data_IF_977387251785
#
_entry.id   IF_977387251785
#
_cell.length_a   1.000
_cell.length_b   1.000
_cell.length_c   1.000
_cell.angle_alpha   90.00
_cell.angle_beta   90.00
_cell.angle_gamma   90.00
#
_symmetry.space_group_name_H-M   'P 1'
#
loop_
_entity.id
_entity.type
_entity.pdbx_description
1 polymer ?
#
# COMPACT_ATOMS: atom_id res chain seq x y z
N UNK A 1 22.38 18.40 -34.14
CA UNK A 1 22.96 17.11 -34.96
C UNK A 1 23.91 15.99 -33.89
N UNK A 2 23.33 14.87 -34.16
CA UNK A 2 23.38 13.96 -32.73
C UNK A 2 22.75 14.28 -31.57
N UNK A 3 21.56 13.97 -31.34
CA UNK A 3 21.10 12.13 -31.41
C UNK A 3 21.21 11.39 -30.17
N UNK A 4 20.78 11.35 -29.13
CA UNK A 4 20.95 10.32 -27.93
C UNK A 4 19.62 10.05 -27.42
N UNK A 5 19.57 8.63 -28.01
CA UNK A 5 18.18 8.07 -28.17
C UNK A 5 17.50 8.06 -26.69
N UNK A 6 16.75 8.49 -26.16
CA UNK A 6 15.71 7.72 -24.98
C UNK A 6 15.36 6.74 -25.25
N UNK A 7 16.16 5.43 -24.63
CA UNK A 7 15.28 3.99 -24.53
C UNK A 7 13.36 4.08 -24.06
N UNK A 8 12.55 3.52 -24.58
CA UNK A 8 11.66 3.21 -24.01
C UNK A 8 11.03 2.60 -23.33
N UNK A 9 10.69 2.95 -21.74
CA UNK A 9 10.17 1.29 -21.02
C UNK A 9 8.50 1.56 -21.93
N UNK A 10 8.83 -0.29 -21.46
CA UNK A 10 7.48 -0.92 -21.95
C UNK A 10 6.82 -1.06 -20.95
N UNK A 11 5.95 -0.96 -20.19
CA UNK A 11 5.05 -1.29 -19.44
C UNK A 11 5.11 -3.10 -20.06
N UNK A 12 5.52 -4.14 -19.05
CA UNK A 12 4.86 -5.50 -19.34
C UNK A 12 3.58 -5.87 -18.84
N UNK A 13 3.36 -6.45 -20.17
CA UNK A 13 2.41 -7.38 -20.49
C UNK A 13 1.38 -7.81 -18.94
N UNK A 14 0.34 -7.13 -18.33
CA UNK A 14 -0.23 -7.94 -17.72
C UNK A 14 -1.53 -8.48 -18.11
N UNK A 15 -1.38 -9.61 -18.28
CA UNK A 15 -2.63 -10.70 -19.16
C UNK A 15 -4.13 -9.99 -18.22
N UNK A 16 -4.71 -8.98 -18.47
CA UNK A 16 -5.78 -9.27 -18.26
C UNK A 16 -6.50 -10.18 -18.91
N UNK A 17 -7.09 -11.21 -18.67
CA UNK A 17 -7.93 -11.98 -19.22
C UNK A 17 -9.27 -11.38 -19.47
N UNK A 18 -9.69 -11.27 -21.08
CA UNK A 18 -10.97 -11.76 -21.66
C UNK A 18 -12.17 -10.86 -21.67
N UNK A 19 -12.80 -10.25 -21.97
CA UNK A 19 -14.07 -9.89 -22.49
C UNK A 19 -13.99 -9.64 -24.38
N UNK A 20 -14.32 -10.70 -25.05
CA UNK A 20 -14.75 -10.79 -25.85
C UNK A 20 -15.79 -9.50 -26.53
N UNK A 21 -15.29 -9.16 -28.30
CA UNK A 21 -16.30 -8.43 -28.46
C UNK A 21 -15.83 -7.28 -29.94
N UNK A 22 -14.19 -7.38 -30.82
CA UNK A 22 -14.57 -7.22 -32.33
C UNK A 22 -15.88 -7.06 -32.69
N UNK A 23 -16.47 -6.07 -33.40
CA UNK A 23 -16.92 -5.89 -34.68
C UNK A 23 -16.85 -4.74 -35.43
N UNK A 24 -15.94 -5.05 -36.50
CA UNK A 24 -15.55 -3.47 -37.37
C UNK A 24 -16.73 -4.16 -38.60
N UNK A 25 -17.54 -3.20 -39.51
CA UNK A 25 -18.74 -2.67 -40.12
C UNK A 25 -20.09 -2.23 -39.80
N UNK A 26 -20.39 -1.12 -40.47
CA UNK A 26 -21.60 -0.50 -40.07
C UNK A 26 -22.57 -0.79 -40.19
N UNK A 27 -23.69 -0.91 -38.74
CA UNK A 27 -25.22 -1.04 -38.87
C UNK A 27 -25.39 0.39 -38.29
N UNK A 28 -26.55 1.00 -38.86
CA UNK A 28 -27.42 2.14 -38.19
C UNK A 28 -27.64 1.69 -37.02
N UNK A 29 -26.83 1.55 -35.64
CA UNK A 29 -27.97 1.00 -34.61
C UNK A 29 -28.79 2.16 -33.89
N UNK A 30 -30.37 2.34 -33.74
CA UNK A 30 -30.81 3.50 -33.56
C UNK A 30 -30.12 3.97 -32.00
N UNK A 31 -30.00 5.11 -32.17
CA UNK A 31 -29.58 5.83 -30.91
C UNK A 31 -30.31 4.54 -29.13
N UNK A 32 -29.60 4.61 -28.72
CA UNK A 32 -29.89 3.64 -27.42
C UNK A 32 -30.24 5.05 -26.44
N UNK A 33 -32.06 4.53 -26.38
CA UNK A 33 -32.73 5.22 -25.39
C UNK A 33 -31.74 5.94 -24.38
N UNK A 34 -31.68 7.32 -23.63
CA UNK A 34 -30.54 7.72 -22.66
C UNK A 34 -30.81 6.44 -21.76
N UNK A 35 -29.83 5.64 -21.05
CA UNK A 35 -30.22 5.37 -19.88
C UNK A 35 -31.30 6.09 -18.87
N UNK A 36 -31.61 5.35 -18.02
CA UNK A 36 -32.19 6.10 -16.97
C UNK A 36 -31.04 6.50 -15.87
N UNK A 37 -31.12 7.82 -15.71
CA UNK A 37 -30.05 8.58 -15.16
C UNK A 37 -29.82 8.19 -13.63
N UNK A 38 -29.21 7.25 -13.23
CA UNK A 38 -29.22 6.71 -12.16
C UNK A 38 -28.68 8.06 -11.17
N UNK A 39 -29.44 8.46 -9.82
CA UNK A 39 -28.46 9.15 -9.27
C UNK A 39 -27.45 8.60 -7.57
N UNK A 40 -26.77 8.97 -7.05
CA UNK A 40 -26.14 8.32 -6.10
C UNK A 40 -27.53 8.07 -5.41
N UNK A 41 -28.64 8.64 -4.98
CA UNK A 41 -29.78 8.63 -3.76
C UNK A 41 -30.19 7.38 -4.39
N UNK A 42 -30.05 6.99 -5.52
CA UNK A 42 -31.21 6.08 -6.25
C UNK A 42 -30.28 4.59 -5.79
N UNK A 43 -28.35 4.40 -6.07
CA UNK A 43 -27.63 3.96 -5.63
C UNK A 43 -27.63 3.51 -4.18
N UNK A 44 -27.91 4.04 -3.16
CA UNK A 44 -27.53 4.27 -1.89
C UNK A 44 -28.78 3.48 -1.27
N UNK A 45 -30.48 3.94 -2.01
CA UNK A 45 -31.25 3.17 -1.71
C UNK A 45 -31.11 1.61 -2.01
N UNK A 46 -30.59 1.48 -2.82
CA UNK A 46 -30.44 0.03 -3.41
C UNK A 46 -29.29 -0.99 -2.58
N UNK A 47 -28.28 -0.01 -2.36
CA UNK A 47 -27.43 -1.02 -1.01
C UNK A 47 -27.96 -0.55 0.68
N UNK A 48 -29.26 0.55 0.36
CA UNK A 48 -30.00 -0.12 2.10
C UNK A 48 -30.64 -1.38 1.73
N UNK A 49 -31.62 -1.71 0.92
CA UNK A 49 -32.37 -2.31 0.75
C UNK A 49 -31.48 -3.69 0.56
N UNK A 50 -30.18 -3.92 0.50
CA UNK A 50 -29.57 -5.34 -0.27
C UNK A 50 -29.20 -5.72 0.99
N UNK A 51 -29.35 -7.44 1.30
CA UNK A 51 -29.07 -8.35 2.37
C UNK A 51 -27.12 -7.96 2.58
N UNK A 52 -26.65 -8.25 3.82
CA UNK A 52 -25.24 -8.16 3.99
C UNK A 52 -24.82 -9.81 4.37
N UNK A 53 -24.35 -10.06 3.36
CA UNK A 53 -23.30 -11.39 3.58
C UNK A 53 -22.56 -11.52 5.16
N UNK A 54 -22.69 -13.22 5.55
CA UNK A 54 -21.86 -12.60 6.74
C UNK A 54 -20.28 -12.82 6.17
N UNK A 55 -19.73 -11.83 7.75
CA UNK A 55 -17.87 -11.46 7.10
C UNK A 55 -17.55 -13.26 7.42
N UNK A 56 -16.68 -13.33 6.74
CA UNK A 56 -15.52 -14.41 6.70
C UNK A 56 -14.42 -14.40 6.40
N UNK A 57 -13.12 -15.07 6.97
CA UNK A 57 -12.11 -14.34 6.70
C UNK A 57 -11.64 -14.30 5.16
N UNK A 58 -12.01 -15.74 4.60
CA UNK A 58 -11.58 -15.74 3.34
C UNK A 58 -12.44 -14.89 2.25
N UNK A 59 -13.63 -14.32 2.93
CA UNK A 59 -14.51 -12.77 2.03
C UNK A 59 -13.90 -11.57 2.32
N UNK A 60 -13.53 -11.53 3.40
CA UNK A 60 -12.56 -10.24 3.60
C UNK A 60 -11.48 -9.93 3.38
N UNK A 61 -10.58 -11.13 3.81
CA UNK A 61 -9.36 -11.48 3.11
C UNK A 61 -9.27 -10.67 1.41
N UNK A 62 -10.54 -11.48 0.59
CA UNK A 62 -10.40 -11.10 -0.69
C UNK A 62 -10.67 -9.76 -1.44
N UNK A 63 -11.77 -9.16 -0.69
CA UNK A 63 -12.03 -7.74 -0.45
C UNK A 63 -11.14 -6.78 -0.16
N UNK A 64 -10.25 -7.34 0.96
CA UNK A 64 -9.50 -6.23 1.46
C UNK A 64 -8.14 -5.96 0.57
N UNK A 65 -7.69 -7.36 -0.05
CA UNK A 65 -6.72 -7.78 -1.00
C UNK A 65 -7.09 -6.74 -2.07
N UNK A 66 -8.18 -6.93 -2.75
CA UNK A 66 -8.77 -5.99 -4.16
C UNK A 66 -8.55 -4.70 -3.59
N UNK A 67 -9.30 -4.12 -2.46
CA UNK A 67 -8.86 -2.65 -2.34
C UNK A 67 -7.21 -2.24 -2.38
N UNK A 68 -6.64 -2.59 -1.50
CA UNK A 68 -5.39 -2.93 -1.33
C UNK A 68 -4.42 -2.57 -3.19
N UNK A 69 -4.70 -3.77 -3.85
CA UNK A 69 -4.35 -3.97 -5.07
C UNK A 69 -4.28 -3.02 -5.82
N UNK A 70 -5.54 -2.19 -5.91
CA UNK A 70 -5.90 -0.98 -6.61
C UNK A 70 -5.67 0.55 -5.63
N UNK A 71 -4.94 0.32 -5.25
CA UNK A 71 -4.01 1.44 -4.27
C UNK A 71 -2.62 1.82 -5.44
N UNK A 72 -3.59 3.00 -6.06
CA UNK A 72 -2.28 4.21 -6.91
C UNK A 72 -2.55 5.13 -7.00
N UNK A 73 -1.78 5.63 -5.70
CA UNK A 73 -1.54 6.89 -5.23
C UNK A 73 -0.74 8.31 -6.19
N UNK A 74 -0.80 7.91 -7.26
CA UNK A 74 0.14 8.27 -8.24
C UNK A 74 -1.22 8.68 -9.34
N UNK A 75 -2.17 8.24 -9.34
CA UNK A 75 -3.25 8.76 -10.62
C UNK A 75 -4.32 9.54 -9.38
N UNK A 76 -5.39 9.99 -10.49
CA UNK A 76 -6.70 10.47 -10.16
C UNK A 76 -7.56 9.15 -9.58
N UNK A 77 -8.39 9.58 -8.41
CA UNK A 77 -9.78 8.64 -7.93
C UNK A 77 -10.42 8.21 -9.26
N UNK A 78 -10.77 7.03 -9.34
CA UNK A 78 -11.84 5.86 -10.00
C UNK A 78 -12.96 6.97 -9.65
N UNK A 79 -13.92 6.57 -10.84
CA UNK A 79 -15.02 7.17 -11.11
C UNK A 79 -16.19 6.69 -10.15
N UNK A 80 -15.78 5.45 -9.35
CA UNK A 80 -16.47 4.62 -8.41
C UNK A 80 -15.81 5.37 -6.72
N UNK A 81 -14.82 5.63 -6.99
CA UNK A 81 -14.24 6.51 -5.51
C UNK A 81 -15.24 7.45 -5.23
N UNK A 82 -15.56 8.70 -6.25
CA UNK A 82 -15.86 9.61 -6.07
C UNK A 82 -17.35 9.39 -5.99
N UNK A 83 -17.77 8.45 -6.52
CA UNK A 83 -19.40 7.84 -6.27
C UNK A 83 -19.91 7.59 -5.00
N UNK A 84 -18.83 6.33 -4.38
CA UNK A 84 -19.31 6.13 -3.16
C UNK A 84 -18.28 7.19 -2.13
N UNK A 85 -17.69 7.95 -2.50
CA UNK A 85 -17.12 8.93 -1.25
C UNK A 85 -18.57 10.67 -1.25
N UNK A 86 -19.27 10.19 -2.21
CA UNK A 86 -20.74 10.72 -1.88
C UNK A 86 -21.87 10.70 -0.79
N UNK A 87 -21.66 11.69 -0.09
CA UNK A 87 -23.03 11.91 1.53
C UNK A 87 -24.11 11.27 1.34
N UNK A 88 -24.77 10.34 0.01
CA UNK A 88 -26.04 9.54 -0.02
C UNK A 88 -25.14 8.18 0.39
N UNK A 89 -24.30 7.49 -0.37
CA UNK A 89 -23.79 6.21 -0.45
C UNK A 89 -22.75 6.11 0.63
N UNK A 90 -22.28 7.29 1.11
CA UNK A 90 -21.27 7.42 2.24
C UNK A 90 -22.32 6.91 3.79
N UNK A 91 -23.11 7.36 3.61
CA UNK A 91 -24.54 7.39 4.57
C UNK A 91 -24.93 5.44 4.88
N UNK A 92 -25.63 5.27 3.79
CA UNK A 92 -25.71 3.67 3.51
C UNK A 92 -24.73 2.80 3.77
N UNK A 93 -23.45 3.17 3.32
CA UNK A 93 -21.96 2.17 3.34
C UNK A 93 -21.83 2.21 5.07
N UNK A 94 -22.65 3.24 6.01
CA UNK A 94 -21.80 2.97 7.49
C UNK A 94 -22.49 1.70 7.88
N UNK A 95 -23.54 1.12 7.92
CA UNK A 95 -23.91 -0.13 8.05
C UNK A 95 -23.06 -1.35 7.69
N UNK A 96 -22.60 -1.23 6.12
CA UNK A 96 -21.54 -2.75 5.80
C UNK A 96 -20.41 -2.20 6.75
N UNK A 97 -19.76 -0.89 6.81
CA UNK A 97 -18.94 -1.20 7.56
C UNK A 97 -19.00 -1.40 9.29
N UNK A 98 -20.44 -0.84 9.60
CA UNK A 98 -20.82 -1.49 11.61
C UNK A 98 -20.53 -2.95 11.52
N UNK A 99 -20.99 -3.62 9.83
CA UNK A 99 -21.50 -5.28 9.84
C UNK A 99 -19.91 -6.21 10.13
N UNK A 100 -19.27 -5.54 8.81
CA UNK A 100 -17.42 -5.89 9.18
C UNK A 100 -17.08 -5.80 10.40
N UNK A 101 -16.94 -4.25 10.74
CA UNK A 101 -16.53 -4.34 12.36
C UNK A 101 -17.25 -5.18 13.87
N UNK A 102 -18.21 -5.90 13.28
CA UNK A 102 -18.45 -6.47 14.37
C UNK A 102 -18.01 -7.51 14.42
N UNK A 103 -17.75 -8.34 13.33
CA UNK A 103 -16.90 -9.77 12.86
C UNK A 103 -15.86 -9.83 13.97
N UNK A 104 -15.38 -10.57 14.48
CA UNK A 104 -14.05 -11.21 15.41
C UNK A 104 -12.76 -11.24 14.32
N UNK A 105 -12.96 -11.72 12.65
CA UNK A 105 -12.07 -11.57 12.13
C UNK A 105 -11.36 -10.22 11.34
N UNK A 106 -11.98 -8.92 11.92
CA UNK A 106 -11.33 -8.04 12.54
C UNK A 106 -10.83 -7.45 13.35
N UNK A 107 -10.79 -8.29 14.20
CA UNK A 107 -10.15 -7.09 15.65
C UNK A 107 -8.77 -7.13 15.71
N UNK A 108 -8.37 -7.63 14.57
CA UNK A 108 -6.92 -7.23 14.51
C UNK A 108 -6.51 -6.06 13.90
N UNK A 109 -7.39 -5.63 13.21
CA UNK A 109 -7.37 -4.44 12.62
C UNK A 109 -6.77 -3.36 12.74
N UNK A 110 -7.25 -3.27 14.16
CA UNK A 110 -7.06 -2.16 15.22
C UNK A 110 -6.33 -2.00 16.84
N UNK A 111 -5.50 -3.65 16.43
CA UNK A 111 -4.68 -4.14 17.41
C UNK A 111 -3.37 -3.49 17.26
N UNK A 112 -2.76 -3.18 18.26
CA UNK A 112 -0.87 -2.85 17.50
C UNK A 112 -0.03 -4.49 17.74
N UNK A 113 0.92 -4.12 17.34
CA UNK A 113 1.95 -5.10 16.77
C UNK A 113 1.99 -6.57 17.58
N UNK A 114 1.60 -7.39 17.35
CA UNK A 114 1.56 -8.64 17.47
C UNK A 114 3.10 -9.35 17.30
N UNK A 115 3.90 -8.83 18.38
CA UNK A 115 5.21 -9.53 18.57
C UNK A 115 5.67 -10.68 18.88
N UNK A 116 4.77 -11.69 18.80
CA UNK A 116 4.95 -13.31 18.83
C UNK A 116 4.52 -13.50 17.20
N UNK A 117 3.65 -12.95 16.61
CA UNK A 117 3.08 -13.15 15.14
C UNK A 117 3.55 -12.40 14.13
N UNK A 118 4.59 -12.70 13.82
CA UNK A 118 5.59 -11.73 12.29
C UNK A 118 5.99 -12.70 11.86
N UNK A 119 5.58 -12.24 10.95
CA UNK A 119 7.02 -12.90 9.48
C UNK A 119 7.38 -11.73 8.51
N UNK A 120 8.39 -11.68 7.33
CA UNK A 120 9.05 -10.84 6.44
C UNK A 120 8.95 -11.66 5.24
N UNK A 121 8.42 -11.43 4.23
CA UNK A 121 8.00 -11.89 2.74
C UNK A 121 9.17 -11.40 1.92
N UNK A 122 9.71 -11.93 1.12
CA UNK A 122 10.52 -11.71 -0.12
C UNK A 122 9.83 -12.18 -1.50
N UNK A 123 9.48 -11.59 -2.33
CA UNK A 123 9.26 -11.49 -3.85
C UNK A 123 10.54 -11.83 -4.50
N UNK A 124 10.37 -12.54 -5.43
CA UNK A 124 11.17 -13.36 -6.09
C UNK A 124 12.22 -12.37 -7.28
N UNK A 125 11.59 -10.65 -7.75
CA UNK A 125 12.65 -9.83 -8.42
C UNK A 125 12.80 -8.94 -6.92
N UNK A 126 12.31 -8.93 -5.76
CA UNK A 126 12.94 -7.75 -4.93
C UNK A 126 14.22 -8.45 -4.36
N UNK A 127 15.02 -7.79 -4.03
CA UNK A 127 16.05 -7.73 -3.24
C UNK A 127 16.17 -8.76 -2.05
N UNK A 128 16.60 -9.74 -1.48
CA UNK A 128 16.29 -11.10 -0.61
C UNK A 128 16.97 -10.47 1.06
N UNK A 129 16.20 -11.16 1.86
CA UNK A 129 16.89 -11.62 3.47
C UNK A 129 18.16 -10.77 3.66
N UNK A 130 19.05 -11.12 2.84
CA UNK A 130 20.62 -10.56 2.93
C UNK A 130 20.79 -9.42 2.59
N UNK A 131 20.14 -8.77 2.03
CA UNK A 131 20.31 -7.32 0.91
C UNK A 131 19.61 -6.26 2.04
N UNK A 132 18.81 -6.51 3.37
CA UNK A 132 18.56 -5.90 4.54
C UNK A 132 19.66 -5.06 4.78
N UNK A 133 20.47 -3.71 4.48
CA UNK A 133 21.26 -2.77 5.30
C UNK A 133 21.27 -2.70 6.77
N UNK A 134 22.40 -2.01 7.07
CA UNK A 134 22.25 -2.14 8.39
C UNK A 134 21.49 -0.67 8.12
N UNK A 135 20.13 -0.56 9.66
CA UNK A 135 19.57 0.38 9.47
C UNK A 135 19.80 2.22 9.60
N UNK A 136 21.01 1.60 10.39
CA UNK A 136 21.10 3.33 10.28
C UNK A 136 22.10 3.94 9.41
N UNK A 137 22.74 3.24 8.46
CA UNK A 137 23.21 3.53 7.53
C UNK A 137 21.96 3.47 6.21
N UNK A 138 21.30 3.27 6.09
CA UNK A 138 20.57 2.68 5.10
C UNK A 138 19.37 4.11 5.25
N UNK A 139 18.93 4.73 6.86
CA UNK A 139 18.28 5.61 7.06
C UNK A 139 19.25 7.04 6.54
N UNK A 140 20.28 7.23 7.02
CA UNK A 140 21.34 7.85 6.56
C UNK A 140 21.00 8.46 5.45
N UNK A 141 21.52 7.48 4.43
CA UNK A 141 21.19 7.47 2.82
C UNK A 141 19.90 7.85 2.46
N UNK A 142 19.64 7.38 2.92
CA UNK A 142 17.77 7.79 2.20
C UNK A 142 17.30 9.39 2.92
N UNK A 143 18.02 9.77 4.14
CA UNK A 143 18.01 11.05 4.22
C UNK A 143 18.67 12.15 3.82
N UNK A 144 19.61 12.17 3.19
CA UNK A 144 20.57 12.23 2.03
C UNK A 144 19.96 12.66 0.93
N UNK A 145 19.18 11.32 -0.20
CA UNK A 145 19.01 11.06 -0.92
C UNK A 145 17.00 12.36 -1.19
N UNK A 146 16.41 11.84 -0.20
CA UNK A 146 15.22 12.96 -0.22
C UNK A 146 15.51 14.37 -0.18
N UNK A 147 16.51 14.62 1.03
CA UNK A 147 17.13 16.66 0.77
C UNK A 147 17.03 16.81 -1.27
N UNK A 148 18.13 15.52 -1.53
CA UNK A 148 18.66 15.93 -3.38
C UNK A 148 17.73 16.34 -3.86
N UNK A 149 16.71 15.17 -3.44
CA UNK A 149 15.50 15.10 -4.38
C UNK A 149 14.35 15.99 -4.66
N UNK A 150 13.86 16.83 -3.30
CA UNK A 150 13.57 17.68 -3.43
C UNK A 150 14.22 18.72 -3.66
N UNK A 151 15.46 19.68 -3.83
CA UNK A 151 15.94 20.05 -4.31
C UNK A 151 15.86 20.31 -5.32
N UNK A 152 16.41 18.92 -5.78
CA UNK A 152 16.20 18.85 -7.64
C UNK A 152 14.73 19.37 -8.00
N UNK A 153 13.95 18.73 -7.58
CA UNK A 153 12.25 18.69 -7.65
C UNK A 153 11.78 20.11 -7.76
N UNK A 154 12.14 20.69 -7.14
CA UNK A 154 11.86 22.49 -6.53
C UNK A 154 12.54 23.29 -8.25
N UNK A 155 14.13 23.06 -8.02
CA UNK A 155 14.77 23.40 -9.40
C UNK A 155 14.77 23.25 -10.78
N UNK A 156 13.94 21.93 -11.33
CA UNK A 156 13.96 21.48 -12.48
C UNK A 156 12.28 21.26 -12.64
N UNK A 157 11.16 21.12 -12.09
CA UNK A 157 9.63 20.31 -11.91
C UNK A 157 8.80 21.86 -12.15
N UNK A 158 7.90 21.44 -13.15
CA UNK A 158 6.91 22.65 -12.77
C UNK A 158 6.18 23.03 -11.72
N UNK A 159 6.35 24.62 -11.25
CA UNK A 159 5.40 24.64 -10.38
C UNK A 159 4.39 24.30 -10.39
N UNK A 160 3.50 24.48 -11.36
CA UNK A 160 2.20 23.84 -11.47
C UNK A 160 1.58 22.47 -11.09
N UNK A 161 0.93 22.25 -10.36
CA UNK A 161 0.98 20.74 -9.62
C UNK A 161 -0.21 20.22 -10.80
N UNK A 162 -0.58 20.58 -11.88
CA UNK A 162 -1.38 19.75 -13.08
C UNK A 162 -0.50 19.35 -13.85
N UNK A 163 0.59 19.76 -14.10
CA UNK A 163 1.83 19.50 -14.74
C UNK A 163 1.94 17.74 -15.40
N UNK A 164 1.88 17.04 -16.36
CA UNK A 164 2.42 15.86 -16.07
C UNK A 164 3.98 15.44 -15.64
N UNK A 165 4.00 15.29 -15.15
CA UNK A 165 5.09 14.57 -14.46
C UNK A 165 4.51 13.37 -13.12
N UNK A 166 5.42 12.37 -13.24
CA UNK A 166 5.53 11.23 -11.75
C UNK A 166 6.75 10.81 -11.66
N UNK A 167 6.64 10.45 -10.09
CA UNK A 167 8.03 10.35 -9.77
C UNK A 167 7.76 9.32 -8.65
N UNK A 168 8.62 8.95 -7.49
CA UNK A 168 8.65 8.56 -6.36
C UNK A 168 6.87 9.18 -5.84
N UNK A 169 6.60 8.40 -5.10
CA UNK A 169 5.04 8.54 -4.37
C UNK A 169 4.77 8.23 -2.99
N UNK A 170 5.42 7.23 -2.71
CA UNK A 170 5.70 6.66 -1.13
C UNK A 170 6.22 7.62 -0.25
N UNK A 171 5.58 7.22 0.62
CA UNK A 171 5.91 8.31 2.03
C UNK A 171 6.13 6.91 3.38
N UNK A 172 6.23 5.62 3.02
CA UNK A 172 7.06 4.58 4.18
C UNK A 172 8.68 4.63 4.27
N UNK A 173 8.92 4.07 5.61
CA UNK A 173 10.32 4.15 5.30
C UNK A 173 11.16 2.96 4.20
N UNK A 174 12.17 3.18 3.95
CA UNK A 174 12.77 3.04 2.94
C UNK A 174 13.16 1.94 2.54
N UNK A 175 13.35 0.93 1.28
CA UNK A 175 12.68 -0.56 1.23
C UNK A 175 13.96 -1.46 1.37
N UNK A 176 15.05 -0.77 1.90
CA UNK A 176 16.32 -1.84 2.49
C UNK A 176 16.30 -1.98 3.55
N UNK A 177 14.98 -1.73 4.40
CA UNK A 177 14.68 -1.72 5.75
C UNK A 177 14.21 -3.13 5.77
N UNK A 178 13.95 -3.77 7.53
CA UNK A 178 13.39 -4.78 7.89
C UNK A 178 12.12 -4.60 7.70
N UNK A 179 11.21 -5.49 6.82
CA UNK A 179 9.46 -4.96 7.42
C UNK A 179 9.33 -6.67 7.75
N UNK A 180 7.64 -6.67 8.36
CA UNK A 180 7.05 -7.52 9.39
C UNK A 180 5.43 -7.45 8.86
N UNK A 181 4.57 -8.45 8.72
CA UNK A 181 3.39 -8.59 8.72
C UNK A 181 2.66 -9.80 10.12
N UNK A 182 1.95 -9.92 10.15
CA UNK A 182 0.89 -10.81 10.69
C UNK A 182 0.66 -12.23 9.96
N UNK A 183 -0.01 -12.88 10.17
CA UNK A 183 -0.67 -13.95 9.73
C UNK A 183 -2.06 -13.81 9.66
N UNK A 184 -2.84 -14.09 8.35
CA UNK A 184 -4.05 -15.28 8.55
C UNK A 184 -4.06 -16.22 9.45
N UNK A 185 -5.21 -16.83 9.72
CA UNK A 185 -5.62 -17.91 10.45
C UNK A 185 -5.13 -19.34 10.03
N UNK A 186 -4.91 -19.11 8.77
CA UNK A 186 -4.69 -20.29 7.89
C UNK A 186 -2.71 -20.43 7.94
N UNK A 187 -1.76 -19.53 8.72
CA UNK A 187 -0.45 -19.16 8.82
C UNK A 187 -0.02 -18.63 7.61
N UNK A 188 -0.95 -17.83 6.42
CA UNK A 188 -0.41 -17.48 5.06
C UNK A 188 -0.21 -15.38 5.78
N UNK A 189 0.81 -15.05 5.56
CA UNK A 189 1.57 -13.60 6.03
C UNK A 189 0.75 -13.25 5.12
N UNK A 190 -0.30 -11.98 5.74
CA UNK A 190 -1.19 -11.12 5.06
C UNK A 190 -0.42 -10.39 3.71
N UNK A 191 1.16 -9.73 4.15
CA UNK A 191 1.14 -9.09 2.26
C UNK A 191 1.59 -10.02 1.47
N UNK A 192 1.00 -11.63 1.39
CA UNK A 192 0.52 -12.10 0.22
C UNK A 192 -0.72 -11.71 -0.44
N UNK A 193 -1.59 -11.23 -0.10
CA UNK A 193 -2.60 -10.80 -0.68
C UNK A 193 -2.82 -9.04 0.06
N UNK A 194 -2.24 -8.70 0.85
CA UNK A 194 -2.14 -7.19 1.04
C UNK A 194 -0.93 -6.60 0.95
N UNK A 195 -0.79 -6.27 -0.75
CA UNK A 195 0.59 -5.61 -1.17
C UNK A 195 -0.78 -4.27 -2.66
N UNK A 196 -0.01 -3.17 -1.86
CA UNK A 196 -0.34 -1.54 -2.78
C UNK A 196 0.36 -2.03 -4.15
N UNK A 197 -0.11 -1.52 -5.48
CA UNK A 197 0.57 -1.63 -6.75
C UNK A 197 1.45 -2.91 -6.92
N UNK A 198 0.74 -4.13 -6.96
CA UNK A 198 1.56 -4.81 -6.60
C UNK A 198 1.81 -5.81 -8.51
N UNK A 199 3.30 -6.22 -8.53
CA UNK A 199 3.46 -6.50 -9.50
C UNK A 199 2.94 -7.85 -10.52
N UNK A 200 1.84 -9.03 -9.81
CA UNK A 200 1.40 -9.67 -10.03
C UNK A 200 2.14 -11.14 -9.59
N UNK A 201 2.70 -11.10 -8.63
CA UNK A 201 4.01 -12.21 -8.53
C UNK A 201 2.96 -12.92 -7.66
N UNK A 202 3.40 -14.71 -8.37
CA UNK A 202 2.59 -15.57 -8.13
C UNK A 202 3.61 -16.78 -7.29
N UNK A 203 4.67 -16.46 -6.48
CA UNK A 203 5.75 -17.25 -5.79
C UNK A 203 6.61 -15.99 -5.05
N UNK A 204 6.61 -16.62 -3.64
CA UNK A 204 7.00 -15.95 -2.84
C UNK A 204 7.91 -16.80 -1.81
N UNK A 205 8.92 -16.16 -0.73
CA UNK A 205 9.42 -16.82 0.43
C UNK A 205 9.17 -16.18 1.65
N UNK A 206 8.89 -16.32 2.49
CA UNK A 206 8.65 -16.21 4.04
C UNK A 206 9.66 -16.86 5.22
N UNK A 207 10.11 -15.64 6.10
CA UNK A 207 10.77 -16.34 6.99
C UNK A 207 10.08 -15.97 8.33
N UNK A 208 9.73 -16.55 9.66
CA UNK A 208 9.36 -16.12 11.08
C UNK A 208 10.45 -14.86 11.40
N UNK A 209 9.53 -14.05 11.87
CA UNK A 209 10.72 -12.82 12.97
C UNK A 209 10.42 -13.26 13.99
N UNK A 210 11.78 -13.15 15.01
CA UNK A 210 11.57 -12.78 15.95
C UNK A 210 12.33 -11.41 16.66
N UNK A 211 10.99 -11.27 17.26
CA UNK A 211 11.39 -9.76 18.27
C UNK A 211 11.84 -9.76 19.74
N UNK A 212 13.62 -9.71 19.62
CA UNK A 212 14.19 -9.16 21.10
C UNK A 212 13.12 -8.68 22.27
N UNK A 213 13.20 -8.87 23.68
CA UNK A 213 13.08 -7.40 24.28
C UNK A 213 11.47 -7.03 23.44
N UNK A 214 11.80 -5.48 24.43
CA UNK A 214 10.35 -4.27 24.44
C UNK A 214 10.92 -3.72 23.64
N UNK A 215 10.87 -3.78 22.24
CA UNK A 215 10.92 -2.34 20.89
C UNK A 215 10.00 -1.48 21.19
N UNK A 216 10.48 -0.27 21.07
CA UNK A 216 9.57 0.90 21.27
C UNK A 216 9.66 1.05 19.63
N UNK A 217 7.86 0.96 19.62
CA UNK A 217 6.95 0.47 18.43
C UNK A 217 5.91 1.78 18.34
N UNK A 218 6.11 2.19 16.90
CA UNK A 218 5.22 3.88 16.78
C UNK A 218 3.74 2.99 15.99
N UNK A 219 2.71 3.10 16.95
CA UNK A 219 1.76 2.27 16.25
C UNK A 219 0.87 3.85 15.57
N UNK A 220 0.45 3.56 14.11
CA UNK A 220 -0.87 4.09 13.63
C UNK A 220 -1.82 3.66 13.19
N UNK A 221 -3.06 4.44 14.11
CA UNK A 221 -4.31 3.41 14.07
C UNK A 221 -4.82 4.47 13.56
N UNK A 222 -5.15 5.81 13.18
CA UNK A 222 -5.44 6.90 12.52
C UNK A 222 -4.73 7.77 11.75
N UNK A 223 -5.75 8.61 11.01
CA UNK A 223 -5.28 9.84 10.79
C UNK A 223 -4.62 10.93 11.56
N UNK A 224 -5.01 10.88 12.80
CA UNK A 224 -4.40 11.19 13.73
C UNK A 224 -3.15 11.24 14.72
N UNK A 225 -2.62 9.83 14.48
CA UNK A 225 -1.53 9.05 14.67
C UNK A 225 -0.36 9.69 13.76
N UNK A 226 -0.65 9.54 12.42
CA UNK A 226 0.07 9.83 11.47
C UNK A 226 0.49 11.20 11.31
N UNK A 227 -0.50 11.94 11.51
CA UNK A 227 -0.43 13.36 11.51
C UNK A 227 0.60 13.72 12.82
N UNK A 228 0.48 13.17 14.22
CA UNK A 228 1.25 13.87 14.86
C UNK A 228 2.83 13.13 14.72
N UNK A 229 3.11 12.29 14.08
CA UNK A 229 4.20 11.59 13.64
C UNK A 229 5.20 12.17 12.83
N UNK A 230 4.04 12.79 11.51
CA UNK A 230 4.90 13.86 10.52
C UNK A 230 4.86 15.42 11.71
N UNK A 231 4.09 15.77 12.85
CA UNK A 231 3.94 16.94 13.30
C UNK A 231 5.64 16.85 14.01
N UNK A 232 6.10 16.01 14.72
CA UNK A 232 6.92 15.67 15.57
C UNK A 232 8.09 15.19 14.75
N UNK A 233 8.18 14.88 13.55
CA UNK A 233 9.33 14.75 12.89
C UNK A 233 9.27 15.05 11.66
N UNK A 234 9.02 16.84 11.03
CA UNK A 234 8.70 17.34 9.43
C UNK A 234 9.62 16.69 9.12
N UNK A 235 9.57 15.46 7.86
CA UNK A 235 10.44 16.47 6.42
C UNK A 235 9.86 16.89 5.28
N UNK A 236 10.13 17.85 4.82
CA UNK A 236 9.48 18.34 3.72
C UNK A 236 9.92 17.54 2.28
N UNK A 237 8.95 16.84 1.44
CA UNK A 237 8.67 17.00 0.68
C UNK A 237 7.88 17.11 -0.61
N UNK A 238 7.30 18.77 -0.66
CA UNK A 238 6.87 19.68 -1.60
C UNK A 238 6.95 19.47 -3.08
N UNK A 239 8.32 19.82 -3.42
CA UNK A 239 8.29 19.82 -5.15
C UNK A 239 8.41 18.17 -5.19
N UNK A 240 8.39 17.30 -4.38
CA UNK A 240 8.84 15.97 -4.71
C UNK A 240 7.23 15.13 -4.96
N UNK A 241 6.99 15.20 -4.26
CA UNK A 241 5.69 14.40 -4.06
C UNK A 241 4.45 15.39 -4.56
N UNK A 242 4.59 16.60 -4.85
CA UNK A 242 3.40 17.55 -5.62
C UNK A 242 2.48 17.39 -6.67
N UNK A 243 3.03 16.15 -7.39
CA UNK A 243 1.97 16.26 -8.75
C UNK A 243 1.69 14.68 -8.59
N UNK A 244 1.98 13.70 -8.29
CA UNK A 244 1.23 12.50 -8.16
C UNK A 244 0.45 12.66 -6.86
N UNK A 245 0.75 13.32 -5.63
CA UNK A 245 -0.28 13.63 -4.61
C UNK A 245 -1.79 14.99 -5.09
N UNK A 246 -1.26 15.48 -5.83
CA UNK A 246 -2.18 16.15 -6.53
C UNK A 246 -3.56 15.30 -7.27
N UNK A 247 -2.70 14.48 -8.20
CA UNK A 247 -3.28 13.57 -8.74
C UNK A 247 -4.87 12.78 -8.17
N UNK A 248 -4.16 12.41 -7.22
CA UNK A 248 -4.88 11.62 -6.12
C UNK A 248 -6.25 12.37 -4.90
N UNK A 249 -5.38 13.38 -4.18
CA UNK A 249 -5.84 14.07 -3.57
C UNK A 249 -6.59 15.32 -4.18
N UNK A 250 -6.11 15.78 -5.31
CA UNK A 250 -6.84 17.44 -5.92
C UNK A 250 -5.96 18.82 -4.76
N UNK A 251 -5.34 18.32 -3.82
CA UNK A 251 -5.11 19.51 -3.01
C UNK A 251 -3.25 20.04 -3.38
N UNK A 252 -3.33 20.65 -3.50
CA UNK A 252 -2.14 22.02 -3.83
C UNK A 252 -1.83 22.17 -2.61
N UNK A 253 -0.07 22.39 -2.31
CA UNK A 253 0.30 23.06 -1.11
C UNK A 253 1.68 22.60 -0.32
N UNK A 254 1.78 22.72 1.00
CA UNK A 254 2.96 21.90 1.35
C UNK A 254 2.84 20.96 1.96
N UNK A 255 3.42 20.27 2.00
CA UNK A 255 3.94 18.43 1.69
C UNK A 255 4.99 17.80 2.67
N UNK A 256 4.30 16.89 3.77
CA UNK A 256 5.25 16.53 4.59
C UNK A 256 5.60 15.34 5.31
N UNK A 257 6.16 14.38 5.34
CA UNK A 257 6.41 12.92 5.47
C UNK A 257 7.15 12.77 6.96
N UNK A 258 7.07 11.79 7.83
CA UNK A 258 7.90 11.28 9.04
C UNK A 258 9.56 11.47 8.19
N UNK A 259 10.48 12.43 9.06
CA UNK A 259 11.76 11.92 8.77
C UNK A 259 12.27 10.81 9.66
N UNK A 260 12.20 9.60 8.83
CA UNK A 260 12.42 8.54 9.21
C UNK A 260 13.84 8.15 9.95
N UNK A 261 14.83 9.13 9.31
CA UNK A 261 16.13 8.68 10.04
C UNK A 261 15.86 9.67 12.04
N UNK A 262 14.90 10.51 12.03
CA UNK A 262 14.66 11.03 13.18
C UNK A 262 14.20 10.04 13.83
N UNK A 263 12.69 9.58 13.12
CA UNK A 263 11.63 8.48 13.63
C UNK A 263 12.81 7.81 14.54
N UNK A 264 13.80 6.73 13.87
CA UNK A 264 14.71 6.03 14.32
C UNK A 264 15.25 6.19 15.99
N UNK A 265 15.90 7.72 16.13
CA UNK A 265 16.08 7.23 17.20
C UNK A 265 15.46 7.66 18.99
N UNK A 266 14.21 7.51 18.78
CA UNK A 266 13.41 7.10 19.08
C UNK A 266 12.12 6.42 19.05
N UNK A 267 11.78 5.14 18.08
CA UNK A 267 11.52 4.26 17.99
C UNK A 267 12.14 2.78 17.00
N UNK A 268 11.87 1.99 17.29
CA UNK A 268 12.54 1.06 16.76
C UNK A 268 12.05 0.17 15.12
N UNK A 269 11.13 0.55 15.55
CA UNK A 269 9.56 0.27 14.38
C UNK A 269 8.53 1.50 14.29
N UNK A 270 7.83 1.15 12.97
CA UNK A 270 6.63 1.22 13.31
C UNK A 270 5.83 0.69 12.25
N UNK A 271 4.53 0.73 12.97
CA UNK A 271 3.32 -0.30 12.67
C UNK A 271 1.91 0.66 11.80
N UNK A 272 1.68 0.45 11.01
CA UNK A 272 0.91 1.08 10.32
C UNK A 272 -0.31 -0.50 10.66
N UNK A 273 -1.31 -0.14 11.31
CA UNK A 273 -2.73 -0.93 11.36
C UNK A 273 -3.94 -1.17 10.17
N UNK A 274 -4.34 -2.09 10.03
CA UNK A 274 -5.55 -2.16 8.80
C UNK A 274 -6.54 -0.63 8.96
N UNK A 275 -6.75 -0.77 10.34
CA UNK A 275 -7.78 0.43 10.44
C UNK A 275 -6.94 2.11 10.43
N UNK A 276 -6.08 1.77 10.77
CA UNK A 276 -5.11 3.67 9.98
C UNK A 276 -4.93 3.47 8.56
N UNK A 277 -4.64 2.43 7.86
CA UNK A 277 -4.82 2.40 6.86
C UNK A 277 -6.16 2.84 5.43
N UNK A 278 -7.10 1.81 6.01
CA UNK A 278 -8.55 2.05 5.31
C UNK A 278 -8.66 3.72 5.72
N UNK A 279 -8.87 4.20 7.13
CA UNK A 279 -9.20 5.47 7.11
C UNK A 279 -8.27 6.38 6.58
N UNK A 280 -6.88 6.53 6.18
CA UNK A 280 -6.10 7.29 6.21
C UNK A 280 -5.51 7.33 4.74
N UNK A 281 -5.06 6.33 4.16
CA UNK A 281 -4.17 5.99 3.09
C UNK A 281 -4.71 6.60 2.04
N UNK A 282 -3.88 7.42 0.88
CA UNK A 282 -4.47 8.14 -0.14
C UNK A 282 -4.83 9.34 -0.03
N UNK A 283 -5.14 9.81 1.44
CA UNK A 283 -6.35 11.00 1.82
C UNK A 283 -5.38 11.97 2.07
N UNK A 284 -5.46 13.36 1.45
CA UNK A 284 -4.44 14.22 2.49
C UNK A 284 -5.26 14.42 3.68
N UNK A 285 -3.83 14.68 4.71
CA UNK A 285 -4.28 14.05 6.13
C UNK A 285 -3.42 15.90 6.63
N UNK A 286 -4.38 16.50 7.15
CA UNK A 286 -3.75 17.86 7.72
C UNK A 286 -2.81 17.49 9.16
N UNK A 287 -1.99 18.66 9.09
CA UNK A 287 -1.21 18.13 10.11
C UNK A 287 -1.11 19.16 11.22
N UNK A 288 -2.20 20.23 11.31
CA UNK A 288 -2.51 20.65 12.43
C UNK A 288 -1.39 21.66 12.95
N UNK A 289 -0.48 21.82 12.21
CA UNK A 289 1.00 23.03 12.31
C UNK A 289 0.54 24.18 11.96
N UNK A 290 -0.18 24.16 11.00
CA UNK A 290 -0.25 25.23 10.21
C UNK A 290 -1.73 24.50 9.07
N UNK A 291 -2.64 25.45 8.74
CA UNK A 291 -3.62 25.47 7.49
C UNK A 291 -3.11 24.72 6.56
N UNK A 292 -1.75 24.77 6.05
CA UNK A 292 -1.14 25.21 4.47
C UNK A 292 -0.92 23.71 4.68
N UNK A 293 -0.39 22.97 5.33
CA UNK A 293 0.78 21.37 5.89
C UNK A 293 0.04 20.22 5.60
N UNK A 294 0.16 19.19 4.74
CA UNK A 294 -0.74 17.98 4.62
C UNK A 294 0.48 16.90 4.21
N UNK A 295 0.08 15.40 5.18
CA UNK A 295 0.70 14.30 4.85
C UNK A 295 -0.63 13.30 3.87
N UNK A 296 0.31 12.66 3.08
CA UNK A 296 -0.47 11.61 2.45
C UNK A 296 0.14 10.00 3.10
N UNK A 297 -0.47 9.06 3.72
CA UNK A 297 0.58 7.68 3.53
C UNK A 297 0.15 6.77 2.27
N UNK A 298 1.03 6.39 1.69
CA UNK A 298 1.25 5.88 0.20
C UNK A 298 2.46 5.16 0.62
N UNK A 299 2.45 4.30 -0.52
CA UNK A 299 3.33 2.68 -0.90
C UNK A 299 3.53 2.05 0.71
N UNK A 300 2.36 1.96 1.33
CA UNK A 300 2.34 1.06 2.96
C UNK A 300 1.09 0.24 3.33
N UNK A 301 1.66 -1.12 3.02
CA UNK A 301 1.01 -2.17 2.88
C UNK A 301 0.49 -2.28 4.55
N UNK A 302 -1.35 -2.80 4.87
CA UNK A 302 -2.11 -2.53 5.86
C UNK A 302 -1.52 -3.25 6.75
N UNK A 303 -0.82 -3.88 8.08
CA UNK A 303 -0.66 -4.65 9.27
C UNK A 303 1.36 -4.41 8.95
N UNK A 304 1.45 -3.57 8.04
CA UNK A 304 2.73 -3.84 7.75
C UNK A 304 3.98 -3.24 8.86
N UNK A 305 4.58 -3.80 9.90
CA UNK A 305 5.86 -3.00 10.93
C UNK A 305 6.85 -2.69 9.91
N UNK A 306 7.31 -1.62 9.92
CA UNK A 306 9.04 -1.36 9.46
C UNK A 306 9.80 -1.50 10.72
N UNK A 307 10.78 -1.95 10.36
CA UNK A 307 12.07 -1.72 11.57
C UNK A 307 13.09 -1.35 11.32
N UNK A 308 13.26 0.23 12.08
CA UNK A 308 14.18 1.24 11.71
C UNK A 308 15.57 0.88 12.68
N UNK A 309 15.66 0.07 13.27
CA UNK A 309 16.46 -0.38 14.24
C UNK A 309 17.18 -2.19 13.67
N UNK A 310 18.26 -2.24 14.19
CA UNK A 310 18.85 -3.95 14.38
C UNK A 310 18.28 -5.03 15.12
N UNK A 311 17.06 -4.93 15.21
CA UNK A 311 16.54 -5.48 16.78
C UNK A 311 16.21 -6.91 16.51
N UNK A 312 14.73 -6.94 15.65
CA UNK A 312 14.52 -8.23 14.95
C UNK A 312 15.39 -8.92 14.11
N UNK A 313 15.20 -10.68 14.58
CA UNK A 313 15.91 -11.50 14.48
C UNK A 313 15.62 -12.24 13.17
N UNK A 314 16.17 -12.72 11.82
CA UNK A 314 15.22 -13.83 11.46
C UNK A 314 15.31 -15.31 11.32
N UNK A 315 13.79 -15.87 11.60
CA UNK A 315 13.87 -17.13 11.91
C UNK A 315 14.59 -18.32 10.34
N UNK A 316 15.82 -19.21 10.75
CA UNK A 316 15.78 -19.95 9.64
C UNK A 316 14.87 -21.02 8.73
N UNK A 317 13.97 -20.95 9.03
CA UNK A 317 12.66 -21.88 8.04
C UNK A 317 12.44 -20.76 7.49
N UNK A 318 13.10 -21.44 5.59
CA UNK A 318 11.96 -20.70 4.98
C UNK A 318 11.32 -21.25 4.28
N UNK A 319 10.03 -20.75 4.36
CA UNK A 319 8.66 -21.13 3.55
C UNK A 319 8.69 -20.41 2.19
N UNK A 320 8.12 -21.62 1.15
CA UNK A 320 7.77 -21.21 -0.12
C UNK A 320 5.99 -21.44 0.23
N UNK A 321 5.81 -20.46 -1.20
CA UNK A 321 4.55 -20.04 -1.09
C UNK A 321 4.66 -19.80 -2.72
N UNK A 322 3.37 -20.43 -3.49
CA UNK A 322 2.78 -20.33 -4.88
C UNK A 322 1.30 -20.15 -4.68
N UNK A 323 1.46 -19.01 -5.67
CA UNK A 323 -0.90 -18.46 -5.53
C UNK A 323 -1.05 -19.56 -6.73
N UNK A 324 -1.91 -20.41 -5.95
CA UNK A 324 -3.00 -21.05 -7.11
C UNK A 324 -4.22 -20.42 -8.00
N UNK A 325 -4.46 -20.81 -8.71
CA UNK A 325 -5.65 -20.21 -9.73
C UNK A 325 -6.91 -20.04 -9.15
N UNK A 326 -7.20 -20.60 -7.81
CA UNK A 326 -8.57 -19.84 -6.61
C UNK A 326 -7.88 -18.58 -6.09
N UNK A 327 -6.85 -18.13 -6.47
CA UNK A 327 -6.63 -16.73 -5.82
C UNK A 327 -5.71 -16.91 -4.02
N UNK A 328 -5.77 -18.33 -3.95
CA UNK A 328 -5.00 -18.77 -2.60
C UNK A 328 -3.82 -19.03 -2.70
N UNK A 329 -3.19 -18.76 -1.43
CA UNK A 329 -1.50 -18.90 -1.42
C UNK A 329 -1.39 -20.22 -0.46
N UNK A 330 -0.84 -20.80 -1.20
CA UNK A 330 -0.29 -22.30 -0.91
C UNK A 330 1.05 -22.46 -0.11
N UNK A 331 1.02 -22.76 0.85
CA UNK A 331 2.54 -23.47 1.43
C UNK A 331 3.11 -24.99 0.65
N UNK A 332 4.25 -24.02 0.12
CA UNK A 332 4.91 -25.15 -1.31
C UNK A 332 6.03 -26.10 -0.24
N UNK A 333 6.01 -27.35 0.39
CA UNK A 333 7.35 -28.08 1.03
C UNK A 333 8.80 -27.95 -0.09
N UNK A 334 9.34 -27.52 0.32
CA UNK A 334 10.83 -27.55 0.15
C UNK A 334 10.91 -29.07 -0.42
N UNK A 335 10.85 -30.08 -1.34
CA UNK A 335 11.22 -31.04 -1.36
C UNK A 335 13.48 -30.58 -1.27
N UNK A 336 13.81 -31.30 -0.12
CA UNK A 336 15.20 -31.11 0.05
C UNK A 336 15.55 -32.04 -1.08
N UNK A 337 15.98 -31.29 -1.98
CA UNK A 337 16.40 -32.14 -3.37
C UNK A 337 16.38 -31.06 -4.21
N UNK A 338 17.29 -29.90 -3.66
CA UNK A 338 19.06 -29.35 -4.78
C UNK A 338 20.05 -29.16 -3.71
N UNK A 339 20.45 -30.98 -3.78
CA UNK A 339 21.65 -31.14 -4.10
C UNK A 339 22.56 -31.17 -5.10
N UNK A 340 22.85 -29.75 -5.50
CA UNK A 340 23.91 -29.87 -6.41
C UNK A 340 25.05 -30.74 -6.48
N UNK A 341 24.88 -31.77 -7.02
CA UNK A 341 25.94 -32.75 -8.14
C UNK A 341 27.39 -31.73 -7.75
N UNK A 342 28.66 -32.87 -6.72
CA UNK A 342 30.01 -32.37 -6.87
C UNK A 342 30.43 -32.27 -8.24
N UNK A 343 30.77 -31.26 -8.73
CA UNK A 343 31.55 -31.00 -10.06
C UNK A 343 32.89 -31.88 -9.52
N UNK A 344 33.04 -32.56 -10.73
CA UNK A 344 33.83 -33.85 -11.11
C UNK A 344 34.81 -33.00 -11.74
#
# INVERSE_FOLDING_TARGET
MANEAAEPFEPGDLKSRRYLGRALFGSRTPPRPPAPQRTPADVAAVLDDTDLADPTEDLLRFVLGDVVAFARYWEEPEVSDRLIATTPLRNSLRRVAAHILADHTTAWWGDDVDRSDQACVQWPDIPGFEQVGKPPAVLLSWREEQDSMEVRALRERRADPTAEWSGEWWSRPPEKLLRSVPHFSDQAPAVLYLVEDGFGWETAHSRRLWIPGAPRICEIHTAQDWAGLCRRFPLEVTGEKRHDWYCTTGRAGRWVIPDWHAVARQYDGVHLGVAGYLSAAGRAIDIDIDAETASVIAGWNPGETWWLTAGPGLGTKLTHWQLEESLHWRQVESCAQDEYPPAG
#
